data_IF_814088924572
#
_entry.id   IF_814088924572
#
_cell.length_a   1.000
_cell.length_b   1.000
_cell.length_c   1.000
_cell.angle_alpha   90.00
_cell.angle_beta   90.00
_cell.angle_gamma   90.00
#
_symmetry.space_group_name_H-M   'P 1'
#
loop_
_entity.id
_entity.type
_entity.pdbx_description
1 polymer ?
#
# COMPACT_ATOMS: atom_id res chain seq x y z
N UNK A 1 -51.10 -8.97 -3.03
CA UNK A 1 -50.42 -8.23 -3.83
C UNK A 1 -49.12 -8.59 -3.65
N UNK A 2 -48.19 -9.47 -4.26
CA UNK A 2 -46.50 -9.89 -4.24
C UNK A 2 -45.64 -8.80 -4.59
N UNK A 3 -44.85 -8.37 -3.87
CA UNK A 3 -44.08 -7.43 -4.17
C UNK A 3 -43.05 -7.47 -5.13
N UNK A 4 -42.44 -6.26 -6.10
CA UNK A 4 -41.93 -6.17 -6.96
C UNK A 4 -40.35 -5.77 -6.25
N UNK A 5 -39.32 -7.09 -6.30
CA UNK A 5 -38.00 -6.90 -5.80
C UNK A 5 -37.42 -6.32 -7.46
N UNK A 6 -36.77 -5.01 -7.16
CA UNK A 6 -36.48 -4.76 -8.43
C UNK A 6 -35.08 -4.52 -7.84
N UNK A 7 -34.12 -5.76 -8.73
CA UNK A 7 -32.57 -5.65 -8.18
C UNK A 7 -32.46 -5.24 -9.75
N UNK A 8 -31.83 -3.88 -9.81
CA UNK A 8 -30.97 -3.32 -11.16
C UNK A 8 -29.60 -3.93 -11.15
N UNK A 9 -29.66 -5.04 -12.37
CA UNK A 9 -28.54 -6.12 -12.97
C UNK A 9 -27.91 -5.15 -13.52
N UNK A 10 -26.70 -4.60 -12.69
CA UNK A 10 -25.28 -4.23 -13.73
C UNK A 10 -24.93 -5.04 -14.53
N UNK A 11 -25.25 -4.58 -16.13
CA UNK A 11 -24.86 -5.23 -17.19
C UNK A 11 -23.22 -4.37 -17.11
N UNK A 12 -22.54 -5.45 -16.73
CA UNK A 12 -21.08 -5.28 -17.14
C UNK A 12 -20.98 -4.32 -18.10
N UNK A 13 -21.05 -3.94 -18.87
CA UNK A 13 -20.54 -3.13 -20.08
C UNK A 13 -18.69 -3.07 -19.89
N UNK A 14 -17.83 -3.88 -19.56
CA UNK A 14 -16.78 -3.98 -19.13
C UNK A 14 -16.02 -3.99 -20.49
N UNK A 15 -16.45 -3.52 -21.59
CA UNK A 15 -14.49 -2.92 -22.06
C UNK A 15 -13.53 -2.70 -21.44
N UNK A 16 -12.76 -3.82 -20.79
CA UNK A 16 -12.08 -3.53 -20.28
C UNK A 16 -10.52 -2.92 -20.43
N UNK A 17 -10.45 -1.67 -20.19
CA UNK A 17 -9.52 -0.46 -20.63
C UNK A 17 -7.97 -1.36 -20.13
N UNK A 18 -7.87 -2.08 -20.02
CA UNK A 18 -6.69 -3.04 -19.72
C UNK A 18 -6.30 -4.00 -20.69
N UNK A 19 -5.15 -4.01 -21.55
CA UNK A 19 -4.91 -4.76 -22.55
C UNK A 19 -3.73 -5.76 -21.70
N UNK A 20 -4.05 -7.25 -21.38
CA UNK A 20 -2.64 -7.83 -20.95
C UNK A 20 -1.31 -7.50 -21.19
N UNK A 21 -1.35 -7.23 -22.73
CA UNK A 21 0.21 -6.44 -23.20
C UNK A 21 0.39 -5.35 -22.07
N UNK A 22 0.01 -4.65 -21.48
CA UNK A 22 0.18 -2.99 -21.23
C UNK A 22 0.50 -3.82 -19.61
N UNK A 23 -0.25 -4.20 -18.75
CA UNK A 23 -0.25 -5.01 -17.80
C UNK A 23 1.31 -5.73 -16.82
N UNK A 24 2.21 -5.96 -18.48
CA UNK A 24 3.10 -6.42 -18.11
C UNK A 24 4.34 -5.63 -17.76
N UNK A 25 3.89 -4.77 -18.39
CA UNK A 25 4.97 -3.40 -18.04
C UNK A 25 5.08 -2.47 -16.48
N UNK A 26 4.23 -2.87 -15.94
CA UNK A 26 4.13 -1.78 -14.57
C UNK A 26 5.40 -2.10 -14.00
N UNK A 27 6.44 -2.82 -13.97
CA UNK A 27 6.99 -3.31 -12.78
C UNK A 27 8.56 -3.10 -13.77
N UNK A 28 9.20 -1.33 -13.48
CA UNK A 28 10.41 -1.50 -14.27
C UNK A 28 11.18 -1.40 -12.43
N UNK A 29 12.10 -2.53 -12.02
CA UNK A 29 12.42 -2.45 -10.87
C UNK A 29 13.23 -1.20 -10.70
N UNK A 30 13.39 -0.20 -9.96
CA UNK A 30 13.86 1.27 -9.75
C UNK A 30 14.53 0.61 -8.57
N UNK A 31 16.34 0.67 -8.67
CA UNK A 31 16.96 0.54 -7.89
C UNK A 31 16.99 1.60 -6.87
N UNK A 32 17.00 0.77 -5.41
CA UNK A 32 16.82 1.31 -4.10
C UNK A 32 18.35 2.15 -3.79
N UNK A 33 18.43 3.19 -3.81
CA UNK A 33 19.54 3.71 -3.10
C UNK A 33 19.13 3.44 -1.54
N UNK A 34 19.42 2.73 -0.51
CA UNK A 34 19.64 3.03 0.73
C UNK A 34 19.65 4.23 1.28
N UNK A 35 18.93 5.10 1.34
CA UNK A 35 19.28 6.62 2.10
C UNK A 35 19.14 6.01 3.44
N UNK A 36 19.99 6.89 4.11
CA UNK A 36 20.68 6.37 5.24
C UNK A 36 19.06 5.72 6.13
N UNK A 37 18.73 4.95 7.18
CA UNK A 37 17.84 4.69 7.70
C UNK A 37 17.66 5.63 8.59
N UNK A 38 16.20 6.55 8.54
CA UNK A 38 15.75 7.47 9.62
C UNK A 38 15.53 6.87 11.19
N UNK A 39 16.19 7.17 12.09
CA UNK A 39 15.99 6.77 13.78
C UNK A 39 14.81 6.70 13.77
N UNK A 40 13.40 6.86 13.29
CA UNK A 40 12.62 6.60 13.52
C UNK A 40 11.53 6.19 12.73
N UNK A 41 12.23 5.19 11.73
CA UNK A 41 11.69 4.33 10.85
C UNK A 41 12.17 2.61 11.25
N UNK A 42 11.19 2.03 10.94
CA UNK A 42 11.69 0.61 11.19
C UNK A 42 10.89 -0.58 9.99
N UNK A 43 11.63 -1.11 9.50
CA UNK A 43 11.09 -2.24 8.52
C UNK A 43 10.72 -3.08 9.43
N UNK A 44 9.49 -4.03 8.52
CA UNK A 44 8.92 -5.76 9.48
C UNK A 44 8.25 -6.23 8.37
N UNK A 45 8.24 -7.44 8.32
CA UNK A 45 7.97 -8.34 7.75
C UNK A 45 6.21 -8.86 8.12
N UNK A 46 4.90 -8.55 7.37
CA UNK A 46 3.90 -9.51 7.85
C UNK A 46 3.64 -10.60 7.36
N UNK A 47 3.52 -11.77 7.67
CA UNK A 47 2.83 -13.30 7.03
C UNK A 47 1.58 -12.76 6.65
N UNK A 48 1.71 -12.78 5.52
CA UNK A 48 0.10 -12.94 5.02
C UNK A 48 -0.76 -14.23 4.77
N UNK A 49 0.37 -15.53 4.09
CA UNK A 49 -0.09 -16.70 3.94
C UNK A 49 1.07 -17.39 3.82
N UNK A 50 1.26 -18.86 3.44
CA UNK A 50 2.26 -20.06 3.65
C UNK A 50 3.01 -19.26 2.67
N UNK A 51 4.56 -19.32 2.81
CA UNK A 51 5.40 -18.59 2.06
C UNK A 51 4.68 -16.99 1.27
N UNK A 52 4.27 -15.94 1.92
CA UNK A 52 3.95 -15.33 0.80
C UNK A 52 4.13 -14.21 2.82
N UNK A 53 4.81 -13.26 2.69
CA UNK A 53 4.82 -12.19 3.32
C UNK A 53 4.55 -10.70 2.61
N UNK A 54 4.43 -9.54 3.18
CA UNK A 54 4.10 -8.32 3.47
C UNK A 54 4.94 -7.54 3.75
N UNK A 55 6.16 -6.76 2.91
CA UNK A 55 6.96 -5.94 3.91
C UNK A 55 6.14 -4.27 4.05
N UNK A 56 6.47 -4.17 5.64
CA UNK A 56 6.06 -2.86 5.57
C UNK A 56 7.01 -1.83 6.63
N UNK A 57 6.54 -0.59 6.60
CA UNK A 57 7.76 0.68 7.20
C UNK A 57 6.94 1.07 8.44
N UNK A 58 7.32 1.02 9.22
CA UNK A 58 6.06 1.67 10.64
C UNK A 58 7.14 3.12 10.90
N UNK A 59 6.71 4.14 10.82
CA UNK A 59 7.17 5.52 11.27
C UNK A 59 6.46 5.68 12.63
N UNK A 60 7.46 5.55 13.61
CA UNK A 60 7.22 6.01 14.87
C UNK A 60 6.97 7.36 15.44
N UNK A 61 6.06 7.80 16.32
CA UNK A 61 5.48 9.15 16.63
C UNK A 61 5.44 8.54 18.27
N UNK A 62 4.80 9.61 19.15
CA UNK A 62 4.63 9.61 20.44
C UNK A 62 3.65 8.44 20.69
N UNK A 63 3.44 7.63 22.62
CA UNK A 63 3.14 6.90 22.72
C UNK A 63 1.62 7.44 22.91
N UNK A 64 0.64 6.51 22.64
CA UNK A 64 -0.57 7.44 22.62
C UNK A 64 -1.41 7.99 21.13
N UNK A 65 -0.59 8.22 20.20
CA UNK A 65 -0.92 8.81 19.06
C UNK A 65 -1.58 7.79 17.87
N UNK A 66 -2.37 8.29 17.16
CA UNK A 66 -3.88 7.35 16.20
C UNK A 66 -2.69 6.25 15.11
N UNK A 67 -2.76 5.51 14.98
CA UNK A 67 -2.68 4.77 13.76
C UNK A 67 -2.86 5.26 12.50
N UNK A 68 -2.34 5.33 11.01
CA UNK A 68 -2.39 5.43 10.06
C UNK A 68 -1.67 4.63 9.09
N UNK A 69 -3.14 3.68 8.75
CA UNK A 69 -2.57 2.12 8.18
C UNK A 69 -2.78 2.66 6.91
N UNK A 70 -1.32 2.78 5.52
CA UNK A 70 -1.07 3.17 4.20
C UNK A 70 -0.77 1.86 3.15
N UNK A 71 -1.67 2.02 2.25
CA UNK A 71 -0.88 0.89 0.82
C UNK A 71 -0.69 2.31 -0.04
N UNK A 72 0.22 1.32 -0.99
CA UNK A 72 0.72 2.60 -1.94
C UNK A 72 0.26 1.89 -3.27
N UNK A 73 -0.23 2.56 -4.50
CA UNK A 73 -0.47 1.68 -5.83
C UNK A 73 0.29 1.18 -6.16
N UNK A 74 0.03 0.90 -7.23
CA UNK A 74 0.35 -0.34 -8.26
C UNK A 74 1.96 0.46 -9.50
N UNK A 75 2.92 0.13 -9.10
CA UNK A 75 4.10 0.76 -9.62
C UNK A 75 5.13 1.63 -8.50
N UNK A 76 4.40 2.05 -7.37
CA UNK A 76 5.40 2.97 -6.25
C UNK A 76 5.80 2.03 -5.09
N UNK A 77 7.02 2.45 -4.58
CA UNK A 77 7.87 2.19 -3.37
C UNK A 77 7.63 2.81 -1.93
N UNK A 78 7.71 2.18 -1.48
CA UNK A 78 8.14 2.56 0.74
C UNK A 78 9.10 4.06 0.08
N UNK A 79 9.89 3.57 -0.47
CA UNK A 79 10.44 4.97 -0.20
C UNK A 79 10.18 6.26 -1.31
N UNK A 80 9.22 6.28 -1.95
CA UNK A 80 8.39 7.54 -2.28
C UNK A 80 7.23 8.22 -1.37
N UNK A 81 7.61 7.71 -0.30
CA UNK A 81 6.71 8.41 0.86
C UNK A 81 7.34 8.31 2.20
N UNK A 82 8.94 8.45 2.27
CA UNK A 82 9.82 8.75 3.28
C UNK A 82 9.35 10.13 3.89
N UNK A 83 8.95 11.21 2.99
CA UNK A 83 9.00 12.66 3.11
C UNK A 83 7.54 12.33 3.95
N UNK A 84 6.74 11.85 3.08
CA UNK A 84 5.20 11.66 3.64
C UNK A 84 4.89 11.35 5.25
N UNK A 85 5.97 9.82 5.49
CA UNK A 85 6.40 9.69 6.53
C UNK A 85 6.32 10.38 7.82
N UNK A 86 7.79 11.04 7.47
CA UNK A 86 8.40 12.58 8.27
C UNK A 86 7.01 13.47 8.52
N UNK A 87 6.35 13.77 7.68
CA UNK A 87 5.14 14.57 7.91
C UNK A 87 4.39 14.17 8.73
N UNK A 88 3.16 13.17 8.36
CA UNK A 88 2.35 12.49 9.56
C UNK A 88 3.16 12.15 10.83
N UNK A 89 4.61 12.07 10.91
CA UNK A 89 4.86 11.78 12.54
C UNK A 89 5.03 13.43 12.91
N UNK A 90 5.29 14.13 12.14
CA UNK A 90 5.39 15.54 12.85
C UNK A 90 3.54 15.93 13.01
N UNK A 91 2.44 15.68 12.43
CA UNK A 91 1.32 16.04 13.21
C UNK A 91 0.85 14.80 14.59
N UNK A 92 1.93 13.92 15.16
CA UNK A 92 1.51 13.49 15.96
C UNK A 92 0.56 11.43 15.66
N UNK A 93 0.96 11.54 14.62
CA UNK A 93 0.22 10.28 13.96
C UNK A 93 1.43 9.23 13.38
N UNK A 94 0.96 7.73 14.15
CA UNK A 94 1.93 6.83 13.84
C UNK A 94 1.82 6.37 12.78
N UNK A 95 2.19 5.89 11.36
CA UNK A 95 2.05 5.30 9.98
C UNK A 95 2.74 3.96 9.98
N UNK A 96 2.49 2.85 9.69
CA UNK A 96 2.51 1.81 8.84
C UNK A 96 2.20 1.56 7.21
N UNK A 97 3.45 1.69 6.31
CA UNK A 97 3.15 1.49 5.30
C UNK A 97 3.58 0.05 4.49
N UNK A 98 2.67 -0.08 3.78
CA UNK A 98 3.39 -1.42 3.33
C UNK A 98 3.65 -1.87 2.35
N UNK A 99 4.24 -2.78 1.93
CA UNK A 99 5.38 -3.03 0.13
C UNK A 99 5.14 -4.32 -0.30
N UNK A 100 4.65 -4.61 -1.52
CA UNK A 100 3.97 -5.76 -2.22
C UNK A 100 5.72 -6.97 -1.57
N UNK A 101 5.24 -8.41 -2.25
CA UNK A 101 5.80 -9.47 -1.51
C UNK A 101 7.67 -8.55 -2.39
N UNK A 102 8.08 -9.36 -0.90
CA UNK A 102 9.96 -9.60 -1.27
C UNK A 102 9.40 -10.61 -1.64
N UNK A 103 10.38 -11.45 -2.68
CA UNK A 103 10.23 -12.73 -3.20
C UNK A 103 11.17 -13.78 -2.07
#
# INVERSE_FOLDING_TARGET
>A
MPGVNTWVQWQKTTRSWTSPEILRLPFYPRPEFRYARSSYSEDFMIPANSGVALGARFFQSGAGDPNLLFFHGNGEIVADYDDTGRIYRGMGIRRSAFFGSIP
#
